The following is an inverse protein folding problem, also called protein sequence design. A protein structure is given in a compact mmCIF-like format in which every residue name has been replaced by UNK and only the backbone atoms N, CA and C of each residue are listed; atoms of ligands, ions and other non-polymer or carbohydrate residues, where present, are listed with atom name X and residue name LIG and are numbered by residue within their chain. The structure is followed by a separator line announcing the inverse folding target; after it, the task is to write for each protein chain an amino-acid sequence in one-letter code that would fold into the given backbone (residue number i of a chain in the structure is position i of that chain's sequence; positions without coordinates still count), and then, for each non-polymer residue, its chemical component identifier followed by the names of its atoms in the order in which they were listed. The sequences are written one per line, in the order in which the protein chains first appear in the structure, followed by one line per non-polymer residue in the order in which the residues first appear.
data_IF_055177977200
#
_entry.id   IF_055177977200
#
_cell.length_a   1.000
_cell.length_b   1.000
_cell.length_c   1.000
_cell.angle_alpha   90.00
_cell.angle_beta   90.00
_cell.angle_gamma   90.00
#
_symmetry.space_group_name_H-M   'P 1'
#
loop_
_entity.id
_entity.type
_entity.pdbx_description
1 polymer ?
#
# COMPACT_ATOMS: atom_id res chain seq x y z
N UNK A 1 -17.18 -26.44 -1.59
CA UNK A 1 -15.86 -25.97 -1.51
C UNK A 1 -14.82 -25.35 -1.98
N UNK A 2 -14.84 -25.51 -3.49
CA UNK A 2 -14.36 -25.00 -4.76
C UNK A 2 -14.60 -23.49 -4.59
N UNK A 3 -15.89 -23.02 -4.53
CA UNK A 3 -16.08 -21.71 -4.62
C UNK A 3 -15.34 -21.15 -3.23
N UNK A 4 -15.52 -21.25 -2.05
CA UNK A 4 -15.19 -20.89 -1.03
C UNK A 4 -13.60 -20.99 -1.05
N UNK A 5 -13.10 -21.24 -1.97
CA UNK A 5 -11.64 -21.21 -2.10
C UNK A 5 -11.17 -20.37 -2.93
N UNK A 6 -11.85 -20.11 -4.13
CA UNK A 6 -11.86 -19.13 -5.03
C UNK A 6 -12.24 -17.53 -4.47
N UNK A 7 -12.91 -17.35 -3.99
CA UNK A 7 -13.17 -16.78 -2.80
C UNK A 7 -11.94 -16.15 -2.20
N UNK A 8 -11.34 -17.12 -1.16
CA UNK A 8 -10.58 -17.07 -0.18
C UNK A 8 -9.16 -16.95 -0.92
N UNK A 9 -9.19 -17.18 -2.04
CA UNK A 9 -7.63 -17.48 -2.91
C UNK A 9 -7.65 -16.22 -3.96
N UNK A 10 -8.54 -15.23 -4.02
CA UNK A 10 -9.01 -14.58 -5.57
C UNK A 10 -8.57 -15.15 -6.98
N UNK A 11 -8.53 -16.21 -6.76
CA UNK A 11 -8.24 -17.44 -8.45
C UNK A 11 -8.97 -17.66 -9.17
N UNK A 12 -9.06 -17.48 -10.89
CA UNK A 12 -9.85 -17.54 -11.92
C UNK A 12 -10.28 -19.56 -11.52
N UNK A 13 -10.94 -19.99 -11.91
CA UNK A 13 -11.63 -21.35 -12.22
C UNK A 13 -10.18 -22.13 -12.38
N UNK A 14 -9.57 -21.52 -13.69
CA UNK A 14 -8.24 -22.29 -13.78
C UNK A 14 -7.54 -21.92 -13.42
N UNK A 15 -7.05 -20.72 -12.60
CA UNK A 15 -5.95 -20.39 -11.61
C UNK A 15 -5.99 -21.68 -10.34
N UNK A 16 -7.10 -21.52 -9.87
CA UNK A 16 -7.62 -22.60 -8.45
C UNK A 16 -6.83 -24.10 -9.17
N UNK A 17 -7.95 -24.23 -10.32
CA UNK A 17 -7.13 -25.91 -10.63
C UNK A 17 -5.98 -26.13 -11.24
N UNK A 18 -4.93 -25.30 -11.13
CA UNK A 18 -3.38 -24.94 -11.48
C UNK A 18 -2.57 -24.89 -10.01
N UNK A 19 -3.66 -24.46 -9.22
CA UNK A 19 -3.15 -24.08 -8.18
C UNK A 19 -3.05 -25.65 -7.30
N UNK A 20 -4.53 -26.25 -7.13
CA UNK A 20 -4.63 -27.40 -6.67
C UNK A 20 -3.87 -28.40 -7.29
N UNK A 21 -3.16 -28.46 -7.88
CA UNK A 21 -2.75 -29.68 -9.43
C UNK A 21 -1.19 -29.28 -8.87
N UNK A 22 -0.96 -28.63 -8.73
CA UNK A 22 0.60 -27.90 -7.73
C UNK A 22 0.64 -28.45 -6.54
N UNK A 23 -0.05 -28.36 -5.47
CA UNK A 23 -0.25 -29.07 -4.06
C UNK A 23 0.17 -30.40 -4.56
N UNK A 24 -0.64 -30.91 -5.46
CA UNK A 24 -0.84 -32.83 -5.19
C UNK A 24 0.45 -32.81 -6.29
N UNK A 25 1.06 -32.31 -7.18
CA UNK A 25 2.25 -32.96 -7.75
C UNK A 25 3.88 -32.11 -6.82
N UNK A 26 3.30 -31.24 -5.98
CA UNK A 26 4.42 -30.51 -5.31
C UNK A 26 4.72 -31.52 -3.72
N UNK A 27 3.47 -32.24 -3.28
CA UNK A 27 3.24 -33.64 -2.21
C UNK A 27 3.72 -34.66 -2.98
N UNK A 28 3.56 -35.16 -4.66
CA UNK A 28 4.01 -36.13 -4.99
C UNK A 28 5.34 -36.07 -4.87
N UNK A 29 6.07 -35.18 -5.32
CA UNK A 29 7.23 -34.87 -5.51
C UNK A 29 8.08 -35.02 -4.47
N UNK A 30 7.51 -34.14 -3.31
CA UNK A 30 7.81 -34.32 -2.12
C UNK A 30 8.12 -35.48 -1.43
N UNK A 31 7.30 -36.17 -1.40
CA UNK A 31 7.16 -37.83 -1.05
C UNK A 31 8.36 -38.98 -1.98
N UNK A 32 8.47 -38.47 -3.03
CA UNK A 32 9.35 -39.59 -4.06
C UNK A 32 10.19 -39.15 -3.76
N UNK A 33 10.87 -37.59 -3.50
CA UNK A 33 12.38 -37.05 -2.99
C UNK A 33 12.79 -37.32 -1.21
N UNK A 34 11.83 -37.38 -0.58
CA UNK A 34 11.75 -37.79 0.91
C UNK A 34 12.21 -39.31 0.74
N UNK A 35 11.23 -40.43 0.37
CA UNK A 35 12.18 -41.25 0.57
C UNK A 35 13.30 -41.68 0.10
N UNK A 36 13.61 -40.69 -1.17
CA UNK A 36 14.95 -41.25 -1.69
C UNK A 36 16.29 -40.43 -1.07
N UNK A 37 16.08 -39.40 -0.50
CA UNK A 37 17.23 -38.92 0.52
C UNK A 37 17.34 -40.01 1.95
N UNK A 38 16.50 -40.81 2.13
CA UNK A 38 16.13 -41.60 3.56
C UNK A 38 17.14 -42.51 3.09
N UNK A 39 16.76 -43.37 1.78
CA UNK A 39 17.18 -44.55 1.48
C UNK A 39 18.99 -44.36 1.25
N UNK A 40 19.31 -42.92 1.07
CA UNK A 40 21.02 -42.57 1.68
C UNK A 40 21.06 -42.56 2.73
N UNK A 41 20.53 -42.54 4.01
CA UNK A 41 20.56 -41.68 5.06
C UNK A 41 21.70 -43.53 6.24
N UNK A 42 21.28 -44.76 5.51
CA UNK A 42 21.21 -46.02 6.33
C UNK A 42 20.40 -46.07 7.32
N UNK A 43 19.78 -45.29 7.59
CA UNK A 43 18.61 -45.36 8.87
C UNK A 43 17.85 -46.94 8.57
N UNK A 44 17.88 -47.75 9.43
CA UNK A 44 16.52 -49.03 9.65
C UNK A 44 14.94 -48.43 9.39
N UNK A 45 14.41 -49.27 9.12
CA UNK A 45 12.86 -48.82 8.64
C UNK A 45 12.63 -49.31 10.34
N UNK A 46 11.81 -47.79 11.16
CA UNK A 46 11.29 -48.16 12.36
C UNK A 46 10.41 -47.17 12.91
N UNK A 47 10.50 -46.61 14.44
CA UNK A 47 10.27 -45.34 14.69
C UNK A 47 10.91 -44.12 14.44
N UNK A 48 12.05 -44.37 14.40
CA UNK A 48 13.51 -43.71 14.60
C UNK A 48 12.86 -43.03 12.57
N UNK A 49 13.14 -43.76 11.62
CA UNK A 49 12.90 -43.42 10.31
C UNK A 49 11.68 -42.38 10.24
N UNK A 50 10.24 -43.32 10.94
CA UNK A 50 9.42 -42.66 10.45
C UNK A 50 9.18 -41.30 11.05
N UNK A 51 9.98 -40.90 12.64
CA UNK A 51 10.15 -39.56 12.83
C UNK A 51 11.19 -38.34 11.77
N UNK A 52 12.23 -39.07 11.44
CA UNK A 52 12.88 -38.57 9.93
C UNK A 52 12.04 -38.21 8.86
N UNK A 53 11.23 -39.06 8.48
CA UNK A 53 10.74 -38.89 7.14
C UNK A 53 9.77 -37.87 7.65
N UNK A 54 9.00 -37.95 8.65
CA UNK A 54 8.27 -36.72 8.71
C UNK A 54 8.61 -35.25 9.17
N UNK A 55 10.00 -35.28 9.53
CA UNK A 55 10.76 -33.77 9.58
C UNK A 55 11.12 -33.36 8.24
N UNK A 56 11.52 -34.45 7.46
CA UNK A 56 12.42 -34.64 6.04
C UNK A 56 11.05 -34.07 5.15
N UNK A 57 9.68 -34.23 4.93
CA UNK A 57 9.19 -34.15 3.94
C UNK A 57 8.36 -32.84 4.38
N UNK A 58 8.55 -32.58 5.55
CA UNK A 58 7.69 -31.00 6.02
C UNK A 58 8.92 -30.40 5.80
N UNK A 59 10.01 -30.44 5.96
CA UNK A 59 10.61 -29.49 5.32
C UNK A 59 10.86 -29.28 4.20
N UNK A 60 10.90 -30.27 3.00
CA UNK A 60 11.23 -30.71 1.89
C UNK A 60 10.09 -29.89 0.90
N UNK A 61 8.77 -30.00 1.31
CA UNK A 61 7.40 -29.85 0.95
C UNK A 61 7.22 -28.14 0.26
N UNK A 62 7.86 -27.28 1.04
CA UNK A 62 7.80 -25.77 0.58
C UNK A 62 8.69 -25.98 -0.77
N UNK A 63 9.79 -26.35 -0.92
CA UNK A 63 10.96 -26.31 -2.19
C UNK A 63 10.03 -27.00 -3.43
N UNK A 64 9.31 -28.41 -3.20
CA UNK A 64 8.75 -28.72 -3.85
C UNK A 64 7.80 -28.40 -4.65
N UNK A 65 6.94 -27.68 -3.77
CA UNK A 65 5.80 -26.77 -3.91
C UNK A 65 6.36 -25.74 -4.93
N UNK A 66 6.94 -24.62 -4.51
CA UNK A 66 7.78 -23.68 -5.38
C UNK A 66 8.52 -24.44 -7.01
N UNK A 67 9.21 -25.47 -6.59
CA UNK A 67 10.14 -26.04 -8.11
C UNK A 67 8.32 -26.69 -8.84
N UNK A 68 7.38 -27.21 -8.62
CA UNK A 68 6.18 -27.25 -9.79
C UNK A 68 5.73 -26.30 -9.87
N UNK A 69 5.43 -25.46 -9.27
CA UNK A 69 4.95 -24.14 -9.28
C UNK A 69 5.24 -22.99 -10.44
N UNK A 70 6.46 -23.75 -10.99
CA UNK A 70 7.18 -22.90 -11.95
C UNK A 70 6.64 -23.01 -13.46
N UNK A 71 6.45 -24.06 -14.02
CA UNK A 71 6.14 -24.36 -15.36
C UNK A 71 4.48 -24.21 -14.90
N UNK A 72 3.92 -24.18 -13.93
CA UNK A 72 2.48 -24.15 -14.16
C UNK A 72 1.95 -22.34 -13.70
N UNK A 73 3.21 -21.80 -14.19
CA UNK A 73 3.01 -20.10 -13.78
C UNK A 73 2.63 -19.90 -12.20
N UNK A 74 2.38 -20.64 -11.49
CA UNK A 74 1.91 -20.11 -10.25
C UNK A 74 2.87 -19.49 -9.11
N UNK A 75 4.53 -19.57 -9.29
CA UNK A 75 5.44 -19.42 -8.48
C UNK A 75 4.61 -18.09 -7.70
N UNK A 76 4.42 -16.90 -8.64
CA UNK A 76 4.23 -15.92 -7.65
C UNK A 76 3.21 -15.75 -6.51
N UNK A 77 2.19 -16.86 -6.74
CA UNK A 77 1.25 -17.31 -5.98
C UNK A 77 1.73 -17.83 -4.56
N UNK A 78 2.58 -19.29 -4.82
CA UNK A 78 3.11 -19.97 -3.84
C UNK A 78 4.02 -19.31 -3.07
N UNK A 79 5.16 -18.57 -3.62
CA UNK A 79 6.19 -17.66 -3.28
C UNK A 79 5.50 -16.98 -2.27
N UNK A 80 4.37 -16.05 -2.39
CA UNK A 80 3.53 -15.35 -1.43
C UNK A 80 2.73 -16.20 -0.17
N UNK A 81 1.96 -17.17 -0.57
CA UNK A 81 1.33 -18.35 0.34
C UNK A 81 2.77 -18.84 1.22
N UNK A 82 3.69 -19.32 0.93
CA UNK A 82 4.42 -20.02 2.11
C UNK A 82 5.32 -18.99 2.77
N UNK A 83 5.43 -17.49 1.97
CA UNK A 83 5.76 -16.54 2.68
C UNK A 83 4.81 -16.10 3.95
N UNK A 84 3.48 -15.93 3.76
CA UNK A 84 2.32 -15.89 4.61
C UNK A 84 2.41 -17.05 6.17
N UNK A 85 2.38 -18.27 5.60
CA UNK A 85 2.80 -19.33 6.55
C UNK A 85 3.76 -19.30 6.90
N UNK A 86 4.74 -19.07 6.51
CA UNK A 86 6.40 -18.61 7.50
C UNK A 86 6.39 -17.64 8.49
N UNK A 87 5.89 -16.49 7.93
CA UNK A 87 5.53 -15.50 8.60
C UNK A 87 4.37 -15.88 10.18
N UNK A 88 3.35 -16.40 9.76
CA UNK A 88 2.43 -16.79 11.07
C UNK A 88 3.21 -18.21 12.01
N UNK A 89 4.08 -18.52 11.36
CA UNK A 89 5.16 -20.23 12.12
C UNK A 89 6.22 -19.29 12.86
N UNK A 90 6.63 -18.30 12.20
CA UNK A 90 8.03 -17.89 13.16
C UNK A 90 6.81 -16.45 14.32
N UNK A 91 5.98 -16.52 14.46
CA UNK A 91 5.59 -15.63 15.43
C UNK A 91 5.31 -14.17 15.01
N UNK A 92 6.02 -13.45 13.68
CA UNK A 92 6.32 -12.49 13.55
C UNK A 92 4.34 -11.75 13.17
N UNK A 93 4.33 -11.26 13.83
CA UNK A 93 2.82 -10.01 14.16
C UNK A 93 3.13 -9.60 12.88
N UNK A 94 2.05 -9.98 11.77
CA UNK A 94 1.66 -8.96 10.82
C UNK A 94 0.55 -8.06 11.63
N UNK A 95 0.85 -6.64 11.71
CA UNK A 95 -0.11 -5.85 12.43
C UNK A 95 -1.44 -5.98 11.60
N UNK A 96 -2.41 -6.28 12.58
CA UNK A 96 -3.55 -6.53 12.32
C UNK A 96 -4.48 -6.01 11.14
N UNK A 97 -3.92 -4.34 11.57
CA UNK A 97 -3.93 -3.19 10.25
C UNK A 97 -3.22 -2.67 9.43
N UNK A 98 -3.43 -2.17 8.46
CA UNK A 98 -2.05 -1.32 7.43
C UNK A 98 -1.44 -0.42 8.35
N UNK A 99 -0.63 -0.02 8.54
CA UNK A 99 0.44 1.26 8.81
C UNK A 99 0.66 2.11 7.67
N UNK A 100 -0.06 3.41 8.13
CA UNK A 100 -0.22 4.38 7.22
C UNK A 100 0.85 5.46 7.22
N UNK A 101 1.58 6.20 6.09
CA UNK A 101 2.38 7.29 6.44
C UNK A 101 2.06 8.38 5.86
N UNK A 102 1.44 9.67 6.14
CA UNK A 102 1.23 10.50 6.12
C UNK A 102 2.48 11.71 5.15
N UNK A 103 2.57 12.06 4.03
CA UNK A 103 3.78 13.28 3.71
C UNK A 103 2.86 14.25 3.53
N UNK A 104 3.72 15.18 4.47
CA UNK A 104 2.75 16.76 4.36
C UNK A 104 3.74 17.63 4.48
N UNK A 105 3.78 18.98 3.20
CA UNK A 105 4.77 20.08 3.44
C UNK A 105 4.40 21.39 4.21
N UNK A 106 3.24 21.41 4.41
CA UNK A 106 2.49 22.79 5.12
C UNK A 106 1.71 22.60 6.26
N UNK A 107 0.66 22.98 6.80
CA UNK A 107 -0.29 23.69 7.58
C UNK A 107 -0.72 22.31 8.27
N UNK A 108 -1.02 21.34 7.47
CA UNK A 108 -1.44 19.76 7.62
C UNK A 108 -2.99 19.77 7.96
N UNK A 109 -3.88 20.78 7.65
CA UNK A 109 -5.26 20.61 7.71
C UNK A 109 -5.70 19.23 7.21
N UNK A 110 -5.45 18.45 6.17
CA UNK A 110 -5.57 17.25 5.49
C UNK A 110 -5.27 15.97 6.34
N UNK A 111 -3.85 16.65 7.06
CA UNK A 111 -3.34 15.46 7.53
C UNK A 111 -3.98 15.32 9.39
N UNK A 112 -4.78 16.46 9.80
CA UNK A 112 -5.39 16.76 10.70
C UNK A 112 -6.65 15.54 10.48
N UNK A 113 -7.63 16.04 9.62
CA UNK A 113 -8.71 15.01 9.40
C UNK A 113 -8.24 13.90 9.10
N UNK A 114 -7.20 13.36 8.30
CA UNK A 114 -6.95 11.84 8.40
C UNK A 114 -7.00 11.49 9.69
N UNK A 115 -6.14 11.88 10.51
CA UNK A 115 -5.55 11.72 11.76
C UNK A 115 -6.93 11.40 12.43
N UNK A 116 -7.95 12.30 12.59
CA UNK A 116 -9.10 12.62 13.17
C UNK A 116 -10.17 11.19 12.80
N UNK A 117 -9.75 11.29 11.97
CA UNK A 117 -10.92 10.04 11.11
C UNK A 117 -10.71 8.58 11.40
N UNK A 118 -9.03 8.46 11.39
CA UNK A 118 -8.57 7.75 12.04
C UNK A 118 -8.32 6.83 13.20
N UNK A 119 -8.57 8.02 14.59
CA UNK A 119 -8.60 7.88 15.96
C UNK A 119 -9.21 6.38 16.45
N UNK A 120 -10.27 6.38 15.80
CA UNK A 120 -11.45 5.63 16.47
C UNK A 120 -10.90 4.02 16.35
N UNK A 121 -11.28 3.12 17.23
CA UNK A 121 -11.32 1.80 17.47
C UNK A 121 -11.93 1.16 15.92
N UNK A 122 -11.38 0.00 15.45
CA UNK A 122 -11.77 -0.58 13.92
C UNK A 122 -11.66 0.07 12.81
N UNK A 123 -10.83 0.95 12.90
CA UNK A 123 -10.48 1.64 10.82
C UNK A 123 -9.92 0.34 10.52
N UNK A 124 -9.67 0.70 8.86
CA UNK A 124 -8.81 0.08 8.30
C UNK A 124 -7.57 0.02 8.06
N UNK A 125 -7.20 0.79 8.76
CA UNK A 125 -5.40 1.18 8.96
C UNK A 125 -5.09 1.98 10.40
N UNK A 126 -3.93 2.47 10.48
CA UNK A 126 -3.56 3.16 11.51
C UNK A 126 -2.54 4.06 11.45
N UNK A 127 -2.74 5.41 11.66
CA UNK A 127 -1.58 6.49 11.03
C UNK A 127 -0.18 6.16 11.89
N UNK A 128 0.64 5.89 11.28
CA UNK A 128 1.80 5.38 12.16
C UNK A 128 2.93 6.17 11.88
N UNK A 129 3.05 7.17 11.18
CA UNK A 129 4.30 8.33 10.66
C UNK A 129 3.36 9.68 9.81
N UNK A 130 4.49 10.51 10.26
CA UNK A 130 4.49 11.75 9.58
C UNK A 130 5.77 11.90 9.29
N UNK A 131 5.44 12.13 7.43
CA UNK A 131 6.65 12.16 6.98
C UNK A 131 6.99 13.93 6.35
N UNK A 132 7.75 14.85 6.58
CA UNK A 132 7.93 16.30 6.31
C UNK A 132 9.03 16.66 5.81
N UNK A 133 9.06 17.36 4.94
CA UNK A 133 10.18 17.46 4.23
C UNK A 133 10.59 19.62 5.02
N UNK A 134 9.93 19.76 5.29
CA UNK A 134 9.83 21.18 6.23
C UNK A 134 10.37 21.63 8.17
N UNK A 135 11.26 21.39 8.10
CA UNK A 135 11.42 21.94 9.66
C UNK A 135 10.24 22.91 10.16
N UNK A 136 9.70 23.16 11.13
CA UNK A 136 8.80 23.96 11.82
C UNK A 136 7.34 23.80 10.87
N UNK A 137 7.36 22.87 10.24
CA UNK A 137 5.68 22.97 9.57
C UNK A 137 4.56 22.50 10.60
N UNK A 138 3.49 22.90 10.13
CA UNK A 138 2.27 22.77 11.42
C UNK A 138 1.88 21.11 11.88
N UNK A 139 2.46 20.91 10.12
CA UNK A 139 2.40 19.24 10.50
C UNK A 139 2.66 18.80 11.67
N UNK A 140 4.48 18.81 11.80
CA UNK A 140 4.70 18.50 13.19
C UNK A 140 4.18 18.65 14.48
N UNK A 141 3.48 19.89 14.72
CA UNK A 141 3.21 19.47 15.66
C UNK A 141 1.11 19.09 16.09
N UNK A 142 1.06 19.36 14.80
CA UNK A 142 -0.29 18.04 14.57
C UNK A 142 0.43 16.58 15.14
N UNK A 143 1.41 16.19 14.46
CA UNK A 143 1.63 15.04 14.85
C UNK A 143 2.04 14.84 16.72
N UNK A 144 2.57 15.46 17.30
CA UNK A 144 3.28 15.68 18.26
C UNK A 144 2.07 15.70 19.53
N UNK A 145 1.00 16.32 19.06
CA UNK A 145 -0.63 16.69 19.88
C UNK A 145 -1.14 14.93 19.88
N UNK A 146 -1.07 14.12 18.21
CA UNK A 146 -1.51 13.04 18.54
C UNK A 146 -0.72 11.97 18.52
N UNK A 147 0.39 12.19 19.18
CA UNK A 147 1.76 11.24 19.54
C UNK A 147 1.42 10.09 18.62
N UNK A 148 1.83 10.89 17.15
CA UNK A 148 2.27 10.06 16.17
C UNK A 148 3.82 10.33 15.80
N UNK A 149 4.73 9.48 15.16
CA UNK A 149 5.86 9.47 15.31
C UNK A 149 6.52 10.31 13.99
N UNK A 150 7.30 11.07 13.33
CA UNK A 150 7.79 11.81 12.85
C UNK A 150 9.02 11.71 11.87
N UNK A 151 8.99 11.51 10.96
CA UNK A 151 10.51 11.54 10.00
C UNK A 151 10.53 12.94 9.12
N UNK A 152 11.43 13.73 9.58
CA UNK A 152 12.13 14.65 8.94
C UNK A 152 12.77 14.28 7.53
N UNK A 153 12.60 14.45 6.33
CA UNK A 153 13.27 14.38 4.91
C UNK A 153 14.29 15.37 4.44
N UNK A 154 15.06 15.34 3.99
CA UNK A 154 16.16 15.98 3.10
C UNK A 154 16.13 15.32 1.56
N UNK A 155 15.85 16.89 1.34
CA UNK A 155 15.91 16.79 -0.46
C UNK A 155 16.46 15.90 -1.03
N UNK A 156 18.36 16.25 -1.07
CA UNK A 156 19.16 15.33 -1.77
C UNK A 156 19.05 13.78 -1.38
N UNK A 157 19.07 13.09 -0.48
CA UNK A 157 18.58 11.77 0.03
C UNK A 157 17.49 11.29 -0.24
N UNK A 158 16.03 12.24 -0.36
CA UNK A 158 15.28 11.47 -0.84
C UNK A 158 14.87 11.34 -2.25
N UNK A 159 15.92 12.15 -2.94
CA UNK A 159 16.07 11.52 -4.23
C UNK A 159 17.16 10.78 -4.92
N UNK A 160 18.33 10.59 -4.16
CA UNK A 160 19.50 10.20 -4.41
C UNK A 160 19.72 9.45 -3.35
N UNK A 161 18.93 8.51 -2.67
CA UNK A 161 19.08 7.55 -1.80
C UNK A 161 17.67 6.82 -1.65
N UNK A 162 18.27 5.16 -1.40
CA UNK A 162 16.95 4.34 -0.72
C UNK A 162 16.76 4.56 1.09
N UNK A 163 17.32 5.32 1.77
CA UNK A 163 17.36 5.71 3.01
C UNK A 163 16.25 5.46 3.76
N UNK A 164 15.11 6.73 3.16
CA UNK A 164 13.57 7.00 3.53
C UNK A 164 12.86 5.83 3.11
N UNK A 165 13.23 5.35 2.03
CA UNK A 165 12.61 3.39 1.48
C UNK A 165 12.78 2.48 2.89
N UNK A 166 13.87 2.44 3.22
CA UNK A 166 14.53 1.16 4.07
C UNK A 166 13.97 1.88 5.74
N UNK A 167 13.80 3.29 6.03
CA UNK A 167 12.90 3.28 7.24
C UNK A 167 11.53 3.57 7.23
N UNK A 168 10.96 3.42 6.00
CA UNK A 168 9.62 3.41 6.34
C UNK A 168 9.23 1.65 6.52
N UNK A 169 9.96 0.80 5.69
CA UNK A 169 10.27 -0.54 5.39
C UNK A 169 10.68 -1.19 6.94
N UNK A 170 11.28 -0.72 7.86
CA UNK A 170 11.86 -0.76 9.00
C UNK A 170 10.48 -0.63 9.92
N UNK A 171 9.68 0.49 9.95
CA UNK A 171 8.50 0.94 10.82
C UNK A 171 7.66 0.25 10.28
N UNK A 172 7.71 -0.60 9.43
CA UNK A 172 6.11 -1.58 9.01
C UNK A 172 5.15 -0.96 7.69
N UNK A 173 5.77 0.68 7.45
CA UNK A 173 4.64 1.24 6.44
C UNK A 173 4.64 0.39 5.44
N UNK A 174 3.02 0.59 4.93
CA UNK A 174 2.85 -0.18 3.85
C UNK A 174 2.05 0.30 3.09
N UNK A 175 1.76 1.63 3.40
CA UNK A 175 0.45 2.89 2.27
C UNK A 175 0.88 3.77 2.94
N UNK A 176 1.20 4.76 1.70
CA UNK A 176 1.39 6.36 2.01
C UNK A 176 0.38 7.17 1.26
N UNK A 177 0.09 8.15 1.73
CA UNK A 177 -0.77 9.37 1.39
C UNK A 177 -0.48 10.66 1.43
N UNK A 178 -0.38 10.70 0.35
CA UNK A 178 0.01 12.14 0.30
C UNK A 178 -0.75 13.31 0.63
N UNK A 179 -0.56 14.42 1.69
CA UNK A 179 -1.46 15.38 2.03
C UNK A 179 -0.80 16.98 1.78
N UNK A 180 -0.82 16.97 0.71
CA UNK A 180 -0.05 18.79 0.39
C UNK A 180 1.45 18.43 0.53
N UNK A 181 1.74 17.39 0.04
CA UNK A 181 3.22 17.16 -0.02
C UNK A 181 3.74 17.81 -1.66
N UNK A 182 4.44 18.68 -1.63
CA UNK A 182 4.77 19.28 -2.83
C UNK A 182 5.70 19.18 -3.58
N UNK A 183 6.95 17.81 -3.11
CA UNK A 183 7.71 17.24 -4.03
C UNK A 183 7.43 16.11 -4.89
N UNK A 184 8.04 16.31 -6.12
CA UNK A 184 7.94 15.04 -6.99
C UNK A 184 7.97 13.66 -5.82
N UNK A 185 7.33 12.38 -6.33
CA UNK A 185 7.72 11.38 -5.67
C UNK A 185 8.90 10.53 -6.67
N UNK A 186 9.96 10.37 -5.71
CA UNK A 186 11.07 9.36 -6.31
C UNK A 186 10.54 7.98 -6.86
N UNK A 187 11.01 7.76 -8.36
CA UNK A 187 10.59 6.61 -9.15
C UNK A 187 10.79 5.18 -8.36
N UNK A 188 11.72 5.63 -7.39
CA UNK A 188 12.69 4.40 -6.21
C UNK A 188 11.07 4.33 -5.33
N UNK A 189 10.85 5.02 -4.74
CA UNK A 189 9.85 5.11 -3.59
C UNK A 189 8.35 4.43 -3.95
N UNK A 190 7.96 4.83 -5.47
CA UNK A 190 7.08 4.33 -6.30
C UNK A 190 7.35 2.73 -6.66
N UNK A 191 8.04 2.45 -6.83
CA UNK A 191 8.37 0.78 -7.20
C UNK A 191 8.68 -0.01 -6.01
N UNK A 192 8.56 0.62 -4.96
CA UNK A 192 9.17 0.42 -3.72
C UNK A 192 7.39 0.02 -2.68
N UNK A 193 6.37 0.45 -3.19
CA UNK A 193 4.71 1.28 -2.86
C UNK A 193 4.43 1.12 -4.02
N UNK A 194 4.05 -0.27 -5.08
CA UNK A 194 3.24 -0.33 -6.17
C UNK A 194 1.58 -0.36 -6.03
N UNK A 195 1.11 0.57 -5.85
CA UNK A 195 -0.28 0.87 -6.09
C UNK A 195 -0.24 1.29 -4.65
N UNK A 196 0.54 1.36 -3.98
CA UNK A 196 0.48 1.74 -2.61
C UNK A 196 0.22 3.34 -1.74
N UNK A 197 0.78 4.27 -3.05
CA UNK A 197 0.73 5.77 -2.66
C UNK A 197 -0.52 6.11 -3.51
N UNK A 198 -1.36 7.25 -2.68
CA UNK A 198 -2.35 7.67 -3.07
C UNK A 198 -1.94 9.16 -2.74
N UNK A 199 -2.58 10.22 -3.71
CA UNK A 199 -2.63 11.64 -3.96
C UNK A 199 -3.80 12.32 -3.50
N UNK A 200 -4.29 13.41 -3.23
CA UNK A 200 -5.15 14.14 -3.47
C UNK A 200 -4.63 15.93 -4.03
N UNK A 201 -5.70 16.04 -5.27
CA UNK A 201 -5.02 17.12 -6.01
C UNK A 201 -6.07 18.07 -6.17
N UNK A 202 -5.77 19.52 -5.43
CA UNK A 202 -7.19 20.38 -5.75
C UNK A 202 -7.70 21.07 -6.76
N UNK A 203 -7.87 20.02 -7.78
CA UNK A 203 -8.41 20.13 -9.20
C UNK A 203 -9.22 19.03 -9.93
N UNK A 204 -9.98 19.25 -11.00
CA UNK A 204 -10.63 17.92 -11.37
C UNK A 204 -9.81 17.36 -12.81
N UNK A 205 -8.67 16.49 -12.34
CA UNK A 205 -7.63 16.11 -13.15
C UNK A 205 -8.30 15.11 -14.12
N UNK A 206 -7.99 15.10 -15.69
CA UNK A 206 -6.46 15.65 -16.27
C UNK A 206 -6.43 17.28 -16.31
N UNK A 207 -7.05 18.40 -16.05
CA UNK A 207 -7.29 19.57 -15.87
C UNK A 207 -6.20 20.21 -14.42
N UNK A 208 -5.59 21.31 -14.80
CA UNK A 208 -4.93 21.56 -13.92
C UNK A 208 -4.40 20.94 -12.61
N UNK A 209 -3.38 19.70 -12.98
CA UNK A 209 -2.26 19.11 -12.99
C UNK A 209 -1.11 19.33 -13.26
N UNK A 210 -0.24 18.69 -13.05
CA UNK A 210 0.96 19.27 -13.58
C UNK A 210 1.82 19.81 -12.50
N UNK A 211 3.00 19.93 -12.97
CA UNK A 211 4.48 20.71 -12.45
C UNK A 211 3.76 22.56 -12.51
N UNK A 212 3.86 22.96 -10.79
CA UNK A 212 3.78 24.63 -10.83
C UNK A 212 2.10 23.87 -10.68
N UNK A 213 1.11 23.46 -10.56
CA UNK A 213 -0.18 23.08 -10.21
C UNK A 213 -0.19 23.14 -8.60
N UNK A 214 -0.14 23.46 -7.50
CA UNK A 214 -0.07 23.38 -6.38
C UNK A 214 -0.63 24.26 -5.68
N UNK A 215 -1.42 24.18 -4.16
CA UNK A 215 -1.91 25.07 -3.32
C UNK A 215 -2.75 25.96 -4.35
N UNK A 216 -2.93 27.58 -4.36
CA UNK A 216 -3.56 28.63 -4.49
C UNK A 216 -3.13 29.02 -6.27
N UNK A 217 -1.75 28.39 -6.61
CA UNK A 217 -1.95 28.61 -8.17
C UNK A 217 -3.07 27.20 -8.95
N UNK A 218 -3.54 26.47 -8.55
CA UNK A 218 -4.37 25.88 -9.31
C UNK A 218 -5.78 26.47 -9.14
N UNK A 219 -6.41 27.13 -7.86
CA UNK A 219 -7.64 27.67 -7.53
C UNK A 219 -7.16 29.42 -8.74
N UNK A 220 -6.03 29.54 -8.70
CA UNK A 220 -5.76 30.92 -9.43
C UNK A 220 -6.22 30.71 -10.97
N UNK A 221 -5.64 29.50 -11.51
CA UNK A 221 -5.47 28.75 -12.93
C UNK A 221 -7.21 28.55 -13.10
N UNK A 222 -8.00 28.23 -11.97
CA UNK A 222 -9.13 27.45 -12.74
C UNK A 222 -10.20 29.41 -13.08
N UNK A 223 -9.72 29.77 -12.11
CA UNK A 223 -10.64 31.69 -11.83
C UNK A 223 -10.06 32.12 -13.08
N UNK A 224 -8.97 32.46 -13.47
CA UNK A 224 -8.55 32.80 -14.90
C UNK A 224 -9.24 31.89 -15.95
N UNK A 225 -9.31 30.57 -15.92
CA UNK A 225 -9.89 30.05 -17.58
C UNK A 225 -10.77 30.44 -17.44
N UNK A 226 -11.90 31.20 -16.53
CA UNK A 226 -13.72 31.27 -16.15
C UNK A 226 -14.18 30.22 -16.35
N UNK A 227 -13.72 28.63 -15.62
CA UNK A 227 -14.32 27.85 -15.33
C UNK A 227 -15.81 27.74 -14.73
N UNK A 228 -16.51 27.29 -14.57
CA UNK A 228 -17.88 27.29 -13.45
C UNK A 228 -18.16 25.98 -12.43
N UNK A 229 -17.41 25.09 -12.60
CA UNK A 229 -16.77 24.23 -11.34
C UNK A 229 -15.62 23.80 -11.70
N UNK A 230 -15.09 23.75 -10.19
CA UNK A 230 -13.83 23.45 -9.34
C UNK A 230 -13.84 21.65 -8.88
N UNK A 231 -13.23 21.17 -7.68
CA UNK A 231 -12.86 20.21 -7.11
C UNK A 231 -11.71 19.63 -7.03
N UNK A 232 -11.66 18.26 -6.19
CA UNK A 232 -10.64 17.36 -5.88
C UNK A 232 -10.69 16.20 -6.66
N UNK A 233 -9.37 15.66 -6.83
CA UNK A 233 -9.35 14.26 -7.31
C UNK A 233 -8.52 13.90 -6.49
N UNK A 234 -8.82 12.15 -6.30
CA UNK A 234 -7.87 11.46 -5.67
C UNK A 234 -7.33 10.41 -6.18
N UNK A 235 -6.40 10.33 -6.00
CA UNK A 235 -5.38 9.06 -7.56
C UNK A 235 -4.44 8.58 -6.91
N UNK A 236 -4.08 7.14 -7.84
CA UNK A 236 -2.76 6.98 -7.40
C UNK A 236 -1.64 7.72 -7.91
N UNK A 237 -0.64 7.43 -7.35
CA UNK A 237 0.75 8.39 -7.81
C UNK A 237 1.45 7.10 -8.64
N UNK A 238 1.73 8.06 -9.27
CA UNK A 238 2.91 7.11 -10.70
C UNK A 238 3.78 7.95 -11.04
N UNK A 239 5.09 7.53 -11.96
CA UNK A 239 6.22 8.38 -12.63
C UNK A 239 5.97 9.89 -12.17
N UNK A 240 5.09 10.16 -13.19
CA UNK A 240 4.45 11.27 -14.00
C UNK A 240 3.54 12.09 -12.74
N UNK A 241 3.15 13.26 -12.94
CA UNK A 241 3.04 14.24 -11.94
C UNK A 241 1.12 14.42 -12.60
N UNK A 242 0.64 14.02 -11.43
CA UNK A 242 -1.19 13.64 -11.38
C UNK A 242 -1.59 13.29 -12.51
N UNK A 243 -1.46 12.01 -12.94
CA UNK A 243 -1.63 11.28 -14.21
C UNK A 243 -1.89 9.84 -13.72
N UNK A 244 -1.69 9.20 -12.35
CA UNK A 244 -2.20 7.91 -12.08
C UNK A 244 -3.80 7.54 -12.25
N UNK A 245 -4.51 6.39 -11.76
CA UNK A 245 -5.62 6.01 -11.96
C UNK A 245 -5.96 7.50 -11.12
N UNK A 246 -7.15 7.97 -11.43
CA UNK A 246 -8.28 7.99 -10.75
C UNK A 246 -8.84 7.56 -9.94
N UNK A 247 -9.08 7.37 -8.65
CA UNK A 247 -10.09 7.33 -7.67
C UNK A 247 -11.11 7.57 -7.04
N UNK A 248 -11.31 8.82 -7.04
CA UNK A 248 -12.45 9.61 -7.03
C UNK A 248 -12.52 11.08 -7.07
N UNK A 249 -13.75 11.65 -7.35
CA UNK A 249 -13.59 12.95 -7.63
C UNK A 249 -15.36 13.53 -6.89
N UNK A 250 -14.63 14.78 -6.55
CA UNK A 250 -15.96 15.22 -6.11
C UNK A 250 -16.08 17.14 -6.64
N UNK A 251 -17.04 17.80 -7.04
CA UNK A 251 -17.26 19.20 -6.95
C UNK A 251 -17.91 19.86 -6.60
N UNK A 252 -17.45 21.03 -7.17
CA UNK A 252 -18.08 22.53 -6.35
C UNK A 252 -18.07 23.43 -7.66
N UNK A 253 -19.62 24.48 -7.16
CA UNK A 253 -19.71 24.94 -8.43
C UNK A 253 -18.35 26.70 -7.47
N UNK A 254 -18.14 27.40 -8.97
CA UNK A 254 -17.91 28.50 -8.95
C UNK A 254 -18.92 29.79 -9.35
N UNK A 255 -18.97 30.63 -8.16
CA UNK A 255 -19.46 31.54 -7.91
C UNK A 255 -18.93 32.79 -8.98
N UNK A 256 -19.69 33.66 -9.72
CA UNK A 256 -19.18 34.58 -10.27
C UNK A 256 -18.43 35.69 -9.91
N UNK A 257 -18.52 35.33 -8.37
CA UNK A 257 -17.21 36.48 -8.09
C UNK A 257 -16.33 35.79 -7.00
N UNK A 258 -16.35 35.10 -7.32
CA UNK A 258 -15.60 33.52 -7.04
C UNK A 258 -14.14 34.19 -6.35
N UNK A 259 -13.05 33.99 -5.92
CA UNK A 259 -11.68 34.33 -5.78
C UNK A 259 -11.13 33.16 -5.66
N UNK A 260 -9.61 33.27 -5.64
CA UNK A 260 -9.21 31.77 -5.31
C UNK A 260 -8.86 31.45 -3.61
N UNK A 261 -8.96 32.15 -3.10
CA UNK A 261 -9.06 32.28 -1.46
C UNK A 261 -10.15 31.90 -1.38
N UNK A 262 -11.63 32.12 -1.88
CA UNK A 262 -12.68 31.14 -1.33
C UNK A 262 -13.06 29.70 -2.13
N UNK A 263 -12.76 29.89 -3.31
CA UNK A 263 -12.48 28.91 -3.73
C UNK A 263 -11.53 27.41 -2.88
N UNK A 264 -10.57 27.92 -2.56
CA UNK A 264 -9.78 26.89 -2.07
C UNK A 264 -10.47 26.85 -0.26
N UNK A 265 -11.01 27.86 0.19
CA UNK A 265 -11.94 27.24 1.26
C UNK A 265 -13.14 26.08 0.69
N UNK A 266 -13.86 26.23 -0.23
CA UNK A 266 -14.60 25.29 -0.81
C UNK A 266 -14.27 24.32 -0.72
N UNK A 267 -12.85 23.97 -1.60
CA UNK A 267 -12.20 22.94 -1.96
C UNK A 267 -11.74 22.32 -0.61
N UNK A 268 -10.96 22.81 -0.23
CA UNK A 268 -10.76 22.05 1.56
C UNK A 268 -11.72 21.78 2.39
N UNK A 269 -12.93 22.14 2.02
CA UNK A 269 -14.39 21.52 2.53
C UNK A 269 -14.42 19.71 2.05
N UNK A 270 -14.14 19.89 0.86
CA UNK A 270 -14.36 18.92 -0.23
C UNK A 270 -12.92 17.35 0.47
N UNK A 271 -11.88 18.30 0.26
CA UNK A 271 -10.88 17.53 0.69
C UNK A 271 -11.12 16.82 1.86
N UNK A 272 -11.61 17.59 3.18
CA UNK A 272 -11.66 17.01 4.09
C UNK A 272 -12.51 16.14 4.79
N UNK A 273 -13.77 16.26 3.91
CA UNK A 273 -15.16 15.75 3.76
C UNK A 273 -15.03 14.41 3.07
N UNK A 274 -13.73 14.38 1.99
CA UNK A 274 -13.48 13.05 0.94
C UNK A 274 -12.31 12.07 1.13
N UNK A 275 -11.36 12.66 1.67
CA UNK A 275 -9.82 12.29 1.17
C UNK A 275 -9.88 11.33 2.71
N UNK A 276 -10.25 11.53 4.12
CA UNK A 276 -9.90 10.63 4.79
C UNK A 276 -10.76 9.00 4.72
N UNK A 277 -12.22 9.09 4.12
CA UNK A 277 -13.14 8.56 4.10
C UNK A 277 -12.91 7.12 2.57
N UNK A 278 -12.28 7.77 1.40
CA UNK A 278 -11.58 7.40 0.36
C UNK A 278 -9.92 6.34 0.66
N UNK A 279 -9.15 7.36 1.32
CA UNK A 279 -8.24 6.52 2.14
C UNK A 279 -8.95 5.33 3.06
N UNK A 280 -9.70 5.12 3.39
CA UNK A 280 -10.24 3.67 4.45
C UNK A 280 -10.88 2.74 3.32
N UNK A 281 -11.24 3.21 2.65
CA UNK A 281 -12.00 2.68 1.83
C UNK A 281 -10.76 1.55 0.16
N UNK A 282 -9.85 2.32 -0.16
CA UNK A 282 -8.82 2.20 -0.65
C UNK A 282 -8.42 0.74 -0.04
N UNK A 283 -7.90 1.49 1.49
CA UNK A 283 -7.28 0.07 2.76
C UNK A 283 -8.44 -0.77 2.52
N UNK A 284 -9.48 -1.05 2.79
CA UNK A 284 -10.20 -2.15 2.93
C UNK A 284 -10.03 -2.74 1.68
N UNK A 285 -10.39 -2.28 0.04
CA UNK A 285 -9.99 -2.74 -0.71
C UNK A 285 -9.34 -3.60 -1.19
N UNK A 286 -7.78 -2.90 -0.53
CA UNK A 286 -6.16 -3.61 -0.46
C UNK A 286 -6.22 -4.72 0.63
N UNK A 287 -6.77 -4.52 1.82
CA UNK A 287 -6.89 -5.87 2.47
C UNK A 287 -7.85 -6.42 2.37
N UNK A 288 -8.57 -7.10 1.65
CA UNK A 288 -9.81 -7.93 0.69
C UNK A 288 -8.57 -8.69 0.06
N UNK A 289 -7.22 -7.61 -0.90
CA UNK A 289 -6.97 -8.58 -2.15
C UNK A 289 -5.68 -9.45 -1.63
#
# INVERSE_FOLDING_TARGET
MLQKLQQRWKLSGINLILVIFTFVLGGSLCGFAGRKILELTSIEEGIFWLITYIILVTLLWPLCVLLISIPLRQFSFFKKYLTKVWNVLSGKKIPDVPLVAIFASGAGSNAQKIIEHFNFKRKAGKIALIVCNKPGAGVLLIAKNNIIDTLLIEKDIFFNSDIYINELKKRGINFIVLAGFLWKVPATLIKAYPDKIINIHPALLPKYGGIGMYGNRVHEAVIIAGERESGITIHYVDELYDHGSIIFQATCAIDDKETAATLAQKVHVLEHQHYPVVIEEVLKMQNRR
#
